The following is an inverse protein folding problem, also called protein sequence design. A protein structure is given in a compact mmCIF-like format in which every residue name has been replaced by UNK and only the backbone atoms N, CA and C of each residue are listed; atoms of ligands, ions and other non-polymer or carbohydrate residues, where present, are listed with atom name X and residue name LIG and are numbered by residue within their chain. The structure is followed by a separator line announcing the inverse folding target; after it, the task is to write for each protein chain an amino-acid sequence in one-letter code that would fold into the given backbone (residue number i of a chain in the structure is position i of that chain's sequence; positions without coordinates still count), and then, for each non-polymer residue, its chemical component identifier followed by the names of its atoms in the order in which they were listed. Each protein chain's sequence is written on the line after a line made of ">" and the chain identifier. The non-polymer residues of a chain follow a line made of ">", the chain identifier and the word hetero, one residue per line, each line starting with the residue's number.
data_IF_490876764665
#
_entry.id   IF_490876764665
#
_cell.length_a   1.000
_cell.length_b   1.000
_cell.length_c   1.000
_cell.angle_alpha   90.00
_cell.angle_beta   90.00
_cell.angle_gamma   90.00
#
_symmetry.space_group_name_H-M   'P 1'
#
loop_
_entity.id
_entity.type
_entity.pdbx_description
1 polymer ?
#
# COMPACT_ATOMS: atom_id res chain seq x y z
N UNK A 1 11.67 -16.27 34.13
CA UNK A 1 12.70 -15.06 32.68
C UNK A 1 12.09 -15.98 31.64
N UNK A 2 12.08 -16.96 31.49
CA UNK A 2 11.49 -17.70 30.15
C UNK A 2 10.12 -17.68 30.23
N UNK A 3 9.04 -17.90 31.01
CA UNK A 3 8.05 -17.10 30.34
C UNK A 3 7.39 -15.87 29.98
N UNK A 4 8.40 -15.50 29.89
CA UNK A 4 7.96 -13.60 29.85
C UNK A 4 8.74 -13.41 28.99
N UNK A 5 9.73 -14.07 28.33
CA UNK A 5 10.01 -13.85 26.82
C UNK A 5 9.27 -14.41 26.12
N UNK A 6 8.53 -15.85 26.16
CA UNK A 6 7.66 -16.24 25.31
C UNK A 6 6.15 -15.74 25.17
N UNK A 7 6.17 -14.84 26.21
CA UNK A 7 4.84 -14.28 25.91
C UNK A 7 4.97 -13.34 25.32
N UNK A 8 5.92 -12.04 25.10
CA UNK A 8 6.21 -11.49 24.52
C UNK A 8 6.66 -11.60 22.75
N UNK A 9 7.31 -12.77 22.47
CA UNK A 9 7.47 -13.11 21.36
C UNK A 9 6.05 -13.46 20.83
N UNK A 10 5.25 -14.79 21.69
CA UNK A 10 3.82 -14.53 21.05
C UNK A 10 2.82 -13.50 21.30
N UNK A 11 3.23 -12.25 21.44
CA UNK A 11 1.98 -10.86 21.51
C UNK A 11 2.89 -10.34 20.27
N UNK A 12 4.38 -10.18 20.10
CA UNK A 12 4.32 -9.98 18.95
C UNK A 12 4.43 -10.48 17.29
N UNK A 13 4.34 -11.63 17.43
CA UNK A 13 4.20 -12.81 16.37
C UNK A 13 2.80 -12.21 16.55
N UNK A 14 1.15 -12.58 16.95
CA UNK A 14 0.21 -12.58 17.23
C UNK A 14 -0.34 -10.99 16.50
N UNK A 15 0.77 -9.79 17.50
CA UNK A 15 0.26 -8.59 16.84
C UNK A 15 0.69 -8.77 14.67
N UNK A 16 1.71 -8.75 14.23
CA UNK A 16 2.27 -8.58 13.00
C UNK A 16 2.21 -10.12 12.36
N UNK A 17 1.81 -11.13 12.43
CA UNK A 17 1.53 -12.00 11.35
C UNK A 17 0.19 -12.56 11.76
N UNK A 18 -0.82 -12.39 12.31
CA UNK A 18 -2.08 -12.58 12.63
C UNK A 18 -2.84 -12.30 11.40
N UNK A 19 -3.79 -13.59 10.70
CA UNK A 19 -4.33 -12.92 10.03
C UNK A 19 -5.10 -11.79 10.32
N UNK A 20 -4.91 -11.01 8.73
CA UNK A 20 -5.44 -9.63 9.13
C UNK A 20 -7.03 -9.51 8.20
N UNK A 21 -7.87 -8.91 8.86
CA UNK A 21 -9.49 -9.03 7.73
C UNK A 21 -9.20 -8.39 6.63
N UNK A 22 -9.79 -8.97 5.19
CA UNK A 22 -9.77 -8.94 4.10
C UNK A 22 -10.83 -8.14 3.66
N UNK A 23 -11.16 -6.81 3.16
CA UNK A 23 -12.19 -6.19 3.30
C UNK A 23 -12.43 -5.32 1.69
N UNK A 24 -10.76 -4.78 1.57
CA UNK A 24 -10.58 -4.07 0.11
C UNK A 24 -10.95 -5.27 -1.14
N UNK A 25 -11.98 -4.27 -1.84
CA UNK A 25 -12.30 -5.00 -3.09
C UNK A 25 -11.77 -3.95 -4.23
N UNK A 26 -11.47 -4.47 -5.50
CA UNK A 26 -11.35 -3.57 -6.30
C UNK A 26 -10.94 -3.79 -7.93
N UNK A 27 -11.25 -3.20 -8.80
CA UNK A 27 -11.32 -3.31 -9.98
C UNK A 27 -10.09 -2.83 -10.15
N UNK A 28 -9.29 -3.50 -11.82
CA UNK A 28 -8.45 -3.25 -12.06
C UNK A 28 -7.85 -3.50 -13.54
N UNK A 29 -7.31 -2.89 -14.89
CA UNK A 29 -6.71 -2.95 -15.83
C UNK A 29 -5.56 -3.78 -15.56
N UNK A 30 -5.22 -4.29 -15.98
CA UNK A 30 -3.60 -4.84 -16.65
C UNK A 30 -2.88 -4.20 -17.44
N UNK A 31 -3.09 -3.01 -16.94
CA UNK A 31 -1.93 -1.67 -17.75
C UNK A 31 -0.65 -1.21 -16.87
N UNK A 32 0.12 -1.05 -17.24
CA UNK A 32 1.32 -0.10 -16.66
C UNK A 32 0.86 0.94 -15.03
N UNK A 33 1.05 1.32 -14.08
CA UNK A 33 0.98 1.89 -13.14
C UNK A 33 2.47 2.56 -12.67
N UNK A 34 2.62 4.08 -13.37
CA UNK A 34 3.95 4.51 -12.80
C UNK A 34 4.09 5.30 -11.57
N UNK A 35 5.32 4.79 -10.83
CA UNK A 35 5.01 5.29 -9.05
C UNK A 35 6.63 5.97 -9.41
N UNK A 36 6.69 7.13 -8.53
CA UNK A 36 7.85 8.03 -7.98
C UNK A 36 8.42 7.58 -7.22
N UNK A 37 9.74 7.76 -7.07
CA UNK A 37 10.48 7.70 -5.72
C UNK A 37 10.48 9.13 -4.72
N UNK A 38 9.91 9.07 -3.97
CA UNK A 38 9.96 9.73 -2.47
C UNK A 38 11.60 9.63 -1.49
N UNK A 39 12.28 10.81 -1.83
CA UNK A 39 13.34 10.72 -0.64
C UNK A 39 12.72 10.95 0.33
N UNK A 40 13.91 10.46 1.60
CA UNK A 40 13.84 10.53 2.77
C UNK A 40 15.08 11.03 3.44
N UNK A 41 15.19 12.27 4.39
CA UNK A 41 16.43 12.81 5.35
C UNK A 41 16.50 12.54 6.47
N UNK A 42 15.81 11.71 7.16
CA UNK A 42 15.17 11.61 8.44
C UNK A 42 16.40 10.61 8.84
N UNK A 43 17.64 10.14 8.86
CA UNK A 43 18.33 9.24 8.99
C UNK A 43 19.16 9.95 10.62
N UNK A 44 19.65 9.07 11.04
CA UNK A 44 20.89 9.92 12.05
C UNK A 44 22.17 9.87 10.87
N UNK A 45 22.74 10.98 11.83
CA UNK A 45 23.88 11.62 10.39
C UNK A 45 23.23 12.17 9.42
N UNK A 46 22.30 12.33 9.13
CA UNK A 46 21.47 13.53 7.79
C UNK A 46 22.19 12.43 6.48
N UNK A 47 21.94 10.93 6.79
CA UNK A 47 21.91 10.27 5.69
C UNK A 47 20.51 10.33 4.84
N UNK A 48 20.97 10.43 3.11
CA UNK A 48 18.87 11.07 2.33
C UNK A 48 19.04 9.45 1.80
N UNK A 49 18.21 8.95 1.89
CA UNK A 49 18.08 7.41 1.13
C UNK A 49 16.79 8.18 0.14
N UNK A 50 17.53 8.20 -1.65
CA UNK A 50 16.58 9.12 -2.33
C UNK A 50 15.60 7.80 -2.77
N UNK A 51 15.29 6.68 -2.33
CA UNK A 51 14.40 5.52 -2.75
C UNK A 51 13.86 5.20 -1.34
N UNK A 52 13.27 6.58 -0.54
CA UNK A 52 12.52 5.58 0.64
C UNK A 52 11.22 5.29 1.10
N UNK A 53 10.23 5.82 -0.46
CA UNK A 53 9.58 5.28 -0.79
C UNK A 53 8.62 5.13 -1.90
N UNK A 54 7.50 4.21 -2.41
CA UNK A 54 7.27 4.64 -3.83
C UNK A 54 5.82 5.14 -3.72
N UNK A 55 5.88 6.15 -4.18
CA UNK A 55 4.47 6.82 -4.29
C UNK A 55 4.00 6.76 -5.83
N UNK A 56 2.85 6.12 -5.54
CA UNK A 56 1.69 6.45 -6.81
C UNK A 56 0.77 7.29 -7.07
N UNK A 57 1.09 8.23 -8.27
CA UNK A 57 0.27 9.48 -8.56
C UNK A 57 -1.63 8.89 -8.85
N UNK A 58 -2.35 9.76 -8.42
CA UNK A 58 -3.86 9.04 -8.81
C UNK A 58 -4.19 10.62 -8.86
N UNK A 59 -5.61 10.05 -9.59
CA UNK A 59 -6.65 11.27 -10.10
C UNK A 59 -8.03 10.90 -9.72
N UNK A 60 -8.64 11.37 -8.79
CA UNK A 60 -10.24 11.69 -8.63
C UNK A 60 -10.73 12.28 -9.60
N UNK A 61 -11.65 11.85 -10.44
CA UNK A 61 -12.83 12.92 -10.92
C UNK A 61 -12.99 13.76 -10.57
N UNK A 62 -12.97 14.94 -11.40
CA UNK A 62 -13.72 16.39 -10.80
C UNK A 62 -12.74 17.22 -10.44
N UNK A 63 -12.04 16.60 -9.94
CA UNK A 63 -10.74 17.44 -8.91
C UNK A 63 -9.57 17.54 -9.49
N UNK A 64 -8.96 18.64 -9.77
CA UNK A 64 -7.55 19.11 -9.93
C UNK A 64 -6.66 19.56 -9.25
N UNK A 65 -6.74 18.85 -7.99
CA UNK A 65 -5.57 18.05 -7.04
C UNK A 65 -4.69 17.08 -7.56
N UNK A 66 -2.90 17.10 -7.14
CA UNK A 66 -2.48 16.41 -7.43
C UNK A 66 -2.35 15.43 -5.92
N UNK A 67 -2.92 14.17 -6.46
CA UNK A 67 -3.33 13.35 -5.46
C UNK A 67 -1.78 12.21 -5.18
N UNK A 68 -1.46 11.58 -4.40
CA UNK A 68 -0.76 9.99 -4.67
C UNK A 68 -1.11 9.73 -3.18
N UNK A 69 -0.76 8.02 -3.46
CA UNK A 69 -0.73 6.90 -2.32
C UNK A 69 0.65 6.45 -2.45
N UNK A 70 1.14 6.02 -1.39
CA UNK A 70 2.18 4.97 -1.22
C UNK A 70 2.24 4.07 -1.49
N UNK A 71 2.45 3.17 -2.00
CA UNK A 71 2.85 1.64 -2.35
C UNK A 71 3.82 0.95 -1.32
N UNK A 72 2.99 0.28 -0.12
CA UNK A 72 3.89 -0.04 1.18
C UNK A 72 3.23 -1.30 1.44
N UNK A 73 4.72 -1.78 1.00
CA UNK A 73 4.49 -3.54 1.51
C UNK A 73 4.59 -3.93 3.23
N UNK A 74 5.18 -2.76 3.19
CA UNK A 74 4.92 -2.48 5.12
C UNK A 74 3.90 -2.43 5.64
N UNK A 75 2.72 -2.37 4.52
CA UNK A 75 1.36 -2.31 5.28
C UNK A 75 0.46 -3.20 5.05
N UNK A 76 -0.25 -4.41 6.10
CA UNK A 76 -0.99 -5.10 5.20
C UNK A 76 -1.94 -4.24 4.94
N UNK A 77 -2.90 -3.53 5.37
CA UNK A 77 -3.84 -2.76 4.68
C UNK A 77 -3.78 -1.56 3.54
N UNK A 78 -4.46 -1.51 2.60
CA UNK A 78 -4.68 0.08 1.85
C UNK A 78 -5.69 1.17 2.90
N UNK A 79 -5.31 1.98 2.89
CA UNK A 79 -5.60 3.23 3.53
C UNK A 79 -5.95 4.40 3.26
N UNK A 80 -6.81 4.73 3.45
CA UNK A 80 -7.51 6.40 3.60
C UNK A 80 -7.23 7.06 4.78
N UNK A 81 -6.50 8.21 4.54
CA UNK A 81 -6.29 8.81 5.18
C UNK A 81 -7.19 9.88 6.06
N UNK A 82 -7.86 9.95 7.30
CA UNK A 82 -9.21 10.83 7.61
C UNK A 82 -8.95 11.85 7.71
N UNK A 83 -7.71 12.57 7.87
CA UNK A 83 -7.81 14.22 7.60
C UNK A 83 -8.14 14.70 6.07
N UNK A 84 -7.41 13.72 4.95
CA UNK A 84 -7.91 14.01 3.85
C UNK A 84 -9.14 13.53 3.41
N UNK A 85 -9.91 12.81 3.82
CA UNK A 85 -11.05 12.22 3.50
C UNK A 85 -11.96 13.13 3.52
N UNK A 86 -11.62 13.97 5.06
CA UNK A 86 -12.18 15.18 5.30
C UNK A 86 -12.69 16.08 4.39
N UNK A 87 -11.41 16.41 4.18
CA UNK A 87 -11.50 17.15 3.03
C UNK A 87 -11.84 17.21 1.81
N UNK A 88 -11.77 16.01 1.41
CA UNK A 88 -12.61 15.13 0.00
C UNK A 88 -13.51 15.53 -0.19
N UNK A 89 -14.36 15.25 1.47
CA UNK A 89 -15.89 15.68 1.17
C UNK A 89 -16.24 16.79 1.40
N UNK A 90 -15.32 18.06 2.08
CA UNK A 90 -15.39 19.27 1.79
C UNK A 90 -15.15 19.80 0.62
N UNK A 91 -14.88 18.97 -0.58
CA UNK A 91 -14.82 19.73 -1.70
C UNK A 91 -16.41 19.18 -2.70
N UNK A 92 -16.72 18.71 -1.82
CA UNK A 92 -18.09 17.97 -2.61
C UNK A 92 -18.51 16.37 -2.61
N UNK A 93 -16.97 15.67 -2.44
CA UNK A 93 -17.67 14.14 -2.73
C UNK A 93 -18.96 13.65 -1.50
N UNK A 94 -19.47 12.80 -2.08
CA UNK A 94 -20.10 11.97 -1.25
C UNK A 94 -19.48 10.55 -1.30
N UNK A 95 -18.77 10.90 -0.25
CA UNK A 95 -17.84 9.28 0.15
C UNK A 95 -18.49 8.70 1.56
N UNK A 96 -19.43 7.96 0.97
CA UNK A 96 -19.78 7.19 2.62
C UNK A 96 -18.86 6.46 3.09
N UNK A 97 -19.64 5.84 4.51
CA UNK A 97 -18.33 5.23 5.71
C UNK A 97 -19.30 4.27 5.85
N UNK A 98 -18.82 2.82 6.55
CA UNK A 98 -19.14 1.91 6.77
C UNK A 98 -18.53 1.08 7.72
N UNK A 99 -19.32 0.94 9.12
CA UNK A 99 -18.33 0.66 9.80
C UNK A 99 -18.28 -1.27 10.25
N UNK A 100 -17.80 -2.08 10.46
CA UNK A 100 -17.27 -3.52 10.49
C UNK A 100 -16.76 -3.83 11.77
N UNK A 101 -17.28 -4.01 12.87
CA UNK A 101 -16.55 -3.88 13.86
C UNK A 101 -16.45 -2.99 14.69
N UNK A 102 -15.09 -2.47 15.25
CA UNK A 102 -14.58 -1.06 15.82
C UNK A 102 -13.70 -0.47 14.92
N UNK A 103 -13.43 -1.43 13.10
CA UNK A 103 -12.96 -0.55 12.34
C UNK A 103 -14.39 0.34 11.15
N UNK A 104 -13.61 0.99 10.51
CA UNK A 104 -14.25 1.90 9.76
C UNK A 104 -13.46 2.12 8.50
N UNK A 105 -14.95 2.20 7.55
CA UNK A 105 -14.12 1.88 6.17
C UNK A 105 -14.37 2.97 5.05
N UNK A 106 -14.26 3.25 4.24
CA UNK A 106 -14.86 3.86 3.35
C UNK A 106 -15.53 3.18 2.48
N UNK A 107 -17.09 3.44 2.21
CA UNK A 107 -17.64 2.39 1.12
C UNK A 107 -17.46 1.72 0.10
N UNK A 108 -17.10 2.66 -0.99
CA UNK A 108 -16.42 2.76 -2.39
C UNK A 108 -15.57 4.40 -2.42
N UNK A 109 -14.54 4.48 -3.14
CA UNK A 109 -14.01 5.53 -3.92
C UNK A 109 -13.54 4.93 -5.62
N UNK A 110 -13.61 5.80 -6.00
CA UNK A 110 -13.31 5.60 -7.54
C UNK A 110 -12.13 6.93 -8.13
N UNK A 111 -11.08 6.17 -8.33
CA UNK A 111 -10.07 6.87 -8.70
C UNK A 111 -8.78 6.00 -9.81
N UNK A 112 -8.20 7.05 -10.90
CA UNK A 112 -6.97 6.10 -11.72
C UNK A 112 -5.89 6.25 -11.42
N UNK A 113 -5.01 5.39 -11.41
CA UNK A 113 -3.46 5.02 -11.11
C UNK A 113 -2.81 5.14 -12.84
N UNK A 114 -2.61 5.88 -13.26
CA UNK A 114 -2.30 6.26 -14.68
C UNK A 114 -3.67 5.93 -15.80
N UNK A 115 -3.59 4.83 -16.44
CA UNK A 115 -4.81 4.18 -17.34
C UNK A 115 -5.42 3.57 -17.04
N UNK A 116 -5.79 3.20 -15.85
CA UNK A 116 -6.46 2.43 -14.96
C UNK A 116 -7.31 2.65 -14.31
N UNK A 117 -8.50 2.27 -14.22
CA UNK A 117 -9.91 2.57 -13.76
C UNK A 117 -9.83 1.77 -11.99
N UNK A 118 -9.81 2.85 -11.36
CA UNK A 118 -9.80 1.83 -10.07
C UNK A 118 -10.68 2.24 -9.08
N UNK A 119 -12.03 1.40 -9.25
CA UNK A 119 -13.21 1.35 -8.33
C UNK A 119 -12.78 0.43 -6.65
N UNK A 120 -12.78 0.93 -5.68
CA UNK A 120 -12.32 0.53 -4.48
C UNK A 120 -13.20 0.71 -3.71
N UNK A 121 -13.86 -0.41 -3.18
CA UNK A 121 -14.47 -0.77 -1.97
C UNK A 121 -13.82 -1.07 -0.75
N UNK A 122 -14.71 -0.75 0.47
CA UNK A 122 -13.78 -1.27 1.96
C UNK A 122 -12.61 -0.78 2.14
N UNK A 123 -12.30 0.50 1.63
CA UNK A 123 -10.81 0.89 2.09
C UNK A 123 -11.26 1.53 3.30
N UNK A 124 -9.71 1.03 4.26
CA UNK A 124 -9.96 1.02 5.86
C UNK A 124 -9.35 2.38 5.66
N UNK A 125 -10.27 3.30 7.11
CA UNK A 125 -9.92 4.32 7.30
C UNK A 125 -9.15 4.56 8.30
N UNK A 126 -8.01 5.04 8.06
CA UNK A 126 -6.48 5.11 9.15
C UNK A 126 -7.18 6.45 9.81
N UNK A 127 -7.28 6.62 11.27
CA UNK A 127 -8.09 7.43 12.28
C UNK A 127 -6.67 8.43 12.54
N UNK A 128 -7.15 9.65 12.54
CA UNK A 128 -6.55 10.81 13.09
C UNK A 128 -4.96 10.92 12.49
N UNK A 129 -4.68 10.77 10.92
CA UNK A 129 -4.01 10.17 10.06
C UNK A 129 -3.81 11.35 8.79
N UNK A 130 -2.61 11.80 8.19
CA UNK A 130 -2.86 12.68 7.32
C UNK A 130 -2.96 14.20 7.32
N UNK A 131 -3.13 14.91 6.64
CA UNK A 131 -3.33 16.54 6.39
C UNK A 131 -4.67 16.82 5.92
N UNK A 132 -5.35 18.05 6.40
CA UNK A 132 -5.82 18.90 5.89
C UNK A 132 -5.29 19.59 4.42
N UNK A 133 -6.35 19.60 3.42
CA UNK A 133 -6.03 20.45 2.29
C UNK A 133 -7.21 21.03 2.04
N UNK A 134 -7.71 22.29 0.76
CA UNK A 134 -8.02 23.24 0.37
C UNK A 134 -8.26 22.89 -0.94
N UNK A 135 -9.94 23.68 -1.52
CA UNK A 135 -9.91 23.72 -3.20
C UNK A 135 -9.13 24.49 -3.80
N UNK A 136 -8.44 25.59 -3.18
CA UNK A 136 -7.41 25.93 -3.78
C UNK A 136 -6.02 25.50 -3.80
N UNK A 137 -5.93 24.17 -3.64
CA UNK A 137 -4.41 24.51 -3.34
C UNK A 137 -4.14 22.97 -4.57
N UNK A 138 -3.99 23.59 -5.38
CA UNK A 138 -3.58 23.09 -6.82
C UNK A 138 -2.14 22.95 -7.23
N UNK A 139 -1.21 22.86 -6.15
CA UNK A 139 0.32 22.87 -6.36
C UNK A 139 0.93 21.66 -5.74
N UNK A 140 0.70 21.61 -4.37
CA UNK A 140 0.48 20.76 -4.03
C UNK A 140 0.30 19.04 -3.98
N UNK A 141 1.53 18.48 -3.88
CA UNK A 141 1.17 16.84 -4.09
C UNK A 141 0.43 16.44 -2.29
N UNK A 142 -0.29 15.57 -2.72
CA UNK A 142 -1.03 15.69 -1.46
C UNK A 142 -1.26 14.05 -1.62
N UNK A 143 -0.73 13.57 -0.27
CA UNK A 143 -0.91 11.80 -0.02
C UNK A 143 -1.80 11.58 0.85
N UNK A 144 -3.56 11.01 0.25
CA UNK A 144 -4.47 10.90 0.47
C UNK A 144 -4.41 9.21 1.31
N UNK A 145 -3.34 8.40 1.47
CA UNK A 145 -3.62 7.20 1.80
C UNK A 145 -2.18 6.28 1.74
N UNK A 146 -2.55 4.86 1.71
CA UNK A 146 -1.43 3.61 1.33
C UNK A 146 -2.39 2.66 0.53
N UNK A 147 -1.53 2.50 -0.24
CA UNK A 147 -1.94 0.74 -0.78
C UNK A 147 -0.85 -0.19 -0.12
N UNK A 148 -1.78 -1.13 0.28
CA UNK A 148 -0.57 -2.10 1.10
C UNK A 148 -0.77 -3.28 0.44
N UNK A 149 -0.55 -3.89 0.93
CA UNK A 149 -0.03 -5.87 0.32
C UNK A 149 -1.46 -6.29 -0.44
N UNK A 150 -2.70 -5.82 1.02
CA UNK A 150 -3.99 -6.46 0.54
C UNK A 150 -4.20 -5.85 -0.94
N UNK A 151 -3.99 -5.04 -2.17
CA UNK A 151 -3.53 -4.51 -2.77
C UNK A 151 -3.02 -5.97 -3.80
N UNK A 152 -2.10 -6.11 -3.81
CA UNK A 152 -1.32 -7.41 -4.32
C UNK A 152 -1.62 -8.57 -3.53
N UNK A 153 -3.34 -9.06 -3.10
CA UNK A 153 -3.11 -10.28 -2.27
C UNK A 153 -4.04 -10.98 -3.84
N UNK A 154 -3.99 -12.29 -3.51
CA UNK A 154 -4.13 -12.96 -5.16
C UNK A 154 -3.78 -12.59 -6.29
N UNK A 155 -3.00 -11.61 -6.49
CA UNK A 155 -2.67 -11.21 -7.71
C UNK A 155 -1.49 -11.60 -8.04
N UNK A 156 -0.75 -11.67 -9.29
CA UNK A 156 0.50 -12.00 -10.36
C UNK A 156 0.73 -10.16 -10.29
N UNK A 157 1.49 -9.73 -9.49
CA UNK A 157 2.37 -8.32 -9.45
C UNK A 157 3.97 -8.32 -10.14
N UNK A 158 3.83 -7.65 -11.02
CA UNK A 158 5.34 -7.16 -11.06
C UNK A 158 5.87 -5.84 -11.14
N UNK A 159 7.02 -5.43 -10.25
CA UNK A 159 7.13 -4.32 -9.32
C UNK A 159 8.47 -4.30 -10.51
N UNK A 160 8.32 -3.04 -11.57
CA UNK A 160 9.68 -2.92 -12.10
C UNK A 160 10.57 -1.43 -11.44
N UNK A 161 11.58 -1.85 -10.50
CA UNK A 161 12.30 -0.52 -10.40
C UNK A 161 13.24 0.05 -11.16
N UNK A 162 13.50 -0.37 -11.72
CA UNK A 162 14.61 0.27 -13.36
C UNK A 162 13.54 1.64 -13.88
N UNK A 163 12.07 0.66 -14.40
CA UNK A 163 11.04 1.95 -15.37
C UNK A 163 9.91 2.37 -14.47
N UNK A 164 10.25 1.98 -12.83
CA UNK A 164 9.31 2.69 -11.98
C UNK A 164 7.95 2.25 -12.58
N UNK A 165 7.85 0.68 -12.79
CA UNK A 165 5.91 0.57 -13.22
C UNK A 165 5.57 -0.29 -11.99
N UNK A 166 4.49 -0.53 -11.73
CA UNK A 166 3.84 -1.49 -11.01
C UNK A 166 2.48 -2.19 -12.06
N UNK A 167 2.64 -3.50 -12.13
CA UNK A 167 1.99 -4.40 -13.01
C UNK A 167 0.54 -4.88 -12.67
N UNK A 168 -0.20 -5.42 -12.65
CA UNK A 168 -1.09 -6.28 -11.51
C UNK A 168 -1.60 -7.53 -13.11
N UNK A 169 -1.88 -8.84 -12.48
CA UNK A 169 -2.59 -10.21 -13.86
C UNK A 169 -3.42 -10.87 -12.76
N UNK A 170 -4.31 -11.04 -13.32
CA UNK A 170 -5.12 -12.10 -13.31
C UNK A 170 -4.33 -13.48 -13.30
N UNK A 171 -3.81 -13.31 -14.29
CA UNK A 171 -2.91 -14.83 -15.30
C UNK A 171 -1.82 -14.76 -15.68
N UNK A 172 -0.73 -15.55 -15.24
CA UNK A 172 0.12 -15.35 -15.68
C UNK A 172 1.03 -15.01 -17.12
N UNK A 173 1.53 -14.15 -17.32
CA UNK A 173 1.59 -13.22 -18.68
C UNK A 173 3.24 -14.12 -18.90
N UNK A 174 2.72 -14.34 -20.39
CA UNK A 174 3.72 -14.79 -22.11
C UNK A 174 5.33 -14.68 -21.11
N UNK A 175 5.67 -13.55 -20.76
CA UNK A 175 6.85 -12.92 -20.68
C UNK A 175 7.78 -13.58 -19.27
N UNK A 176 6.52 -13.86 -18.83
CA UNK A 176 7.17 -14.10 -17.20
C UNK A 176 6.99 -15.79 -17.68
N UNK A 177 6.87 -16.59 -18.52
CA UNK A 177 6.97 -17.72 -18.35
C UNK A 177 8.46 -17.98 -18.78
N UNK A 178 9.04 -17.43 -19.44
CA UNK A 178 10.52 -17.41 -19.69
C UNK A 178 11.48 -17.23 -18.89
N UNK A 179 11.04 -16.33 -18.01
CA UNK A 179 12.07 -16.42 -16.67
C UNK A 179 12.33 -17.58 -15.95
N UNK A 180 13.35 -17.29 -15.27
CA UNK A 180 13.74 -18.41 -13.87
C UNK A 180 12.59 -18.52 -13.05
N UNK A 181 12.90 -19.85 -12.41
CA UNK A 181 11.59 -20.76 -11.35
C UNK A 181 11.93 -19.43 -10.13
N UNK A 182 10.43 -18.77 -9.96
CA UNK A 182 10.58 -18.19 -8.39
C UNK A 182 10.54 -18.93 -7.16
N UNK A 183 11.20 -18.28 -6.30
CA UNK A 183 11.39 -18.71 -5.40
C UNK A 183 10.21 -18.48 -4.39
N UNK A 184 9.22 -19.60 -3.60
CA UNK A 184 8.45 -19.43 -2.61
C UNK A 184 8.89 -18.42 -1.48
N UNK A 185 7.52 -17.64 -0.97
CA UNK A 185 7.89 -16.46 0.06
C UNK A 185 6.83 -16.72 1.02
N UNK A 186 6.44 -16.38 2.49
CA UNK A 186 5.70 -16.51 3.44
C UNK A 186 5.16 -15.16 3.25
N UNK A 187 3.78 -15.29 3.36
CA UNK A 187 2.54 -13.71 2.54
C UNK A 187 1.57 -13.71 4.02
N UNK A 188 1.93 -14.84 5.07
CA UNK A 188 0.68 -14.86 6.17
C UNK A 188 0.94 -13.27 7.09
N UNK A 189 -0.55 -13.22 7.32
CA UNK A 189 -0.38 -11.33 7.70
C UNK A 189 -0.75 -10.88 6.78
N UNK A 190 -0.33 -10.91 5.31
CA UNK A 190 -0.05 -10.27 4.37
C UNK A 190 1.13 -9.17 4.68
N UNK A 191 2.41 -10.35 5.20
CA UNK A 191 3.35 -9.61 5.14
C UNK A 191 4.73 -10.87 4.15
N UNK A 192 5.48 -9.65 3.45
CA UNK A 192 6.46 -10.53 2.19
C UNK A 192 7.47 -10.92 3.06
N UNK A 193 7.48 -12.01 3.62
CA UNK A 193 8.43 -12.56 4.14
C UNK A 193 9.78 -13.34 3.57
N UNK A 194 10.65 -12.91 3.06
CA UNK A 194 11.81 -13.29 1.81
C UNK A 194 12.65 -14.42 2.42
N UNK A 195 12.70 -15.12 1.66
CA UNK A 195 14.02 -16.44 2.51
C UNK A 195 15.46 -15.16 1.33
N UNK A 196 16.24 -15.38 2.66
CA UNK A 196 17.75 -14.79 1.70
C UNK A 196 19.16 -15.57 2.93
N UNK A 197 19.88 -16.05 1.76
CA UNK A 197 21.03 -16.49 2.66
C UNK A 197 22.30 -15.14 2.51
N UNK A 198 22.67 -14.52 4.16
CA UNK A 198 23.93 -14.01 3.98
C UNK A 198 24.58 -14.59 4.76
N UNK A 199 25.81 -14.30 4.34
CA UNK A 199 27.09 -15.04 4.76
C UNK A 199 27.21 -16.58 5.13
N UNK A 200 26.52 -16.99 4.26
CA UNK A 200 26.05 -18.94 4.68
C UNK A 200 25.38 -18.99 5.52
N UNK A 201 24.25 -18.32 5.89
CA UNK A 201 23.12 -18.68 6.97
C UNK A 201 21.93 -17.60 6.35
N UNK A 202 20.90 -18.79 6.49
CA UNK A 202 19.53 -18.85 6.21
C UNK A 202 18.63 -17.79 6.99
N UNK A 203 17.89 -16.78 6.43
CA UNK A 203 17.47 -15.76 7.40
C UNK A 203 15.84 -15.79 6.18
N UNK A 204 14.82 -14.92 7.26
CA UNK A 204 13.70 -14.56 6.67
C UNK A 204 13.40 -13.28 6.63
N UNK A 205 13.57 -12.60 5.72
CA UNK A 205 13.50 -11.15 6.25
C UNK A 205 12.15 -10.37 5.65
N UNK A 206 11.52 -9.71 6.44
CA UNK A 206 10.25 -8.89 5.88
C UNK A 206 10.68 -7.38 4.99
N UNK A 207 10.16 -7.49 4.13
CA UNK A 207 10.05 -6.87 2.57
C UNK A 207 9.12 -5.68 2.86
N UNK A 208 9.86 -4.73 3.01
CA UNK A 208 9.06 -3.13 3.24
C UNK A 208 9.81 -2.33 2.59
#
# INVERSE_FOLDING_TARGET
>A
MLSVGFYYIRKFNNAFFKEKSAYLEYSFESKPIYFDWAANSTGSEGYHEPQAAMVVPLKIEGLAHQFYMQFDTGAPHSFIYENDLKSLRALGMDIKEVTKGEERFVEQLEFKLDDNYIKASMIRILGNYGHAFSKNDTISRIGIGTIGSDFIKDRITAIDFKNQTLELFNEHPEWMKTLQKFKPFDFTGRRIMLPVTINDKDYELFYD
#
